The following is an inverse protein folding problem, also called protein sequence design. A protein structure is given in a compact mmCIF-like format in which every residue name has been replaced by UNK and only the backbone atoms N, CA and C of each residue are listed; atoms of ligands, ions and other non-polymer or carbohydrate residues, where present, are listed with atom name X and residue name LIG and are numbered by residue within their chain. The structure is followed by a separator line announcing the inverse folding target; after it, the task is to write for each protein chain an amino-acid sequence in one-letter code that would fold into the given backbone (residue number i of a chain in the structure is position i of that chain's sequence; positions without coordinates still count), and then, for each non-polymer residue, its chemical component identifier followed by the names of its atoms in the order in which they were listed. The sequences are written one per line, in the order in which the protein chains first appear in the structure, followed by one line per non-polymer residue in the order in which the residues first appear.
data_IF_674908320032
#
_entry.id   IF_674908320032
#
_cell.length_a   1.000
_cell.length_b   1.000
_cell.length_c   1.000
_cell.angle_alpha   90.00
_cell.angle_beta   90.00
_cell.angle_gamma   90.00
#
_symmetry.space_group_name_H-M   'P 1'
#
loop_
_entity.id
_entity.type
_entity.pdbx_description
1 polymer ?
#
# COMPACT_ATOMS: atom_id res chain seq x y z
N UNK A 1 -23.99 -6.24 15.07
CA UNK A 1 -24.88 -4.83 14.40
C UNK A 1 -23.59 -4.06 13.48
N UNK A 2 -23.88 -3.47 12.49
CA UNK A 2 -23.06 -2.83 11.76
C UNK A 2 -22.67 -1.67 12.06
N UNK A 3 -21.37 -1.47 12.22
CA UNK A 3 -21.06 -0.16 13.03
C UNK A 3 -21.19 0.73 12.29
N UNK A 4 -21.46 1.60 12.91
CA UNK A 4 -22.14 3.04 11.93
C UNK A 4 -20.98 3.69 11.53
N UNK A 5 -20.84 4.75 10.74
CA UNK A 5 -20.02 5.43 9.47
C UNK A 5 -20.40 6.91 10.30
N UNK A 6 -18.80 7.70 10.29
CA UNK A 6 -18.96 8.85 10.29
C UNK A 6 -17.78 9.65 9.62
N UNK A 7 -17.97 10.70 9.41
CA UNK A 7 -16.80 10.96 8.37
C UNK A 7 -15.89 12.19 9.46
N UNK A 8 -14.92 12.15 8.62
CA UNK A 8 -13.63 13.00 9.07
C UNK A 8 -13.12 13.68 8.14
N UNK A 9 -13.45 15.15 8.78
CA UNK A 9 -12.16 16.29 7.88
C UNK A 9 -10.72 16.12 8.19
N UNK A 10 -10.02 15.86 7.42
CA UNK A 10 -8.80 15.92 7.75
C UNK A 10 -7.60 16.86 6.76
N UNK A 11 -6.23 17.11 7.57
CA UNK A 11 -5.28 17.99 6.54
C UNK A 11 -5.01 16.93 5.23
N UNK A 12 -5.39 15.12 5.20
CA UNK A 12 -4.68 14.43 4.28
C UNK A 12 -5.90 14.37 2.76
N UNK A 13 -7.02 14.97 3.52
CA UNK A 13 -8.32 14.22 2.83
C UNK A 13 -9.74 14.34 4.21
N UNK A 14 -10.96 13.49 2.93
CA UNK A 14 -12.53 13.35 3.49
C UNK A 14 -12.09 11.88 3.66
N UNK A 15 -12.42 11.67 4.95
CA UNK A 15 -12.62 10.36 5.06
C UNK A 15 -14.09 9.74 5.48
N UNK A 16 -14.68 8.74 5.16
CA UNK A 16 -15.96 7.72 5.61
C UNK A 16 -14.99 6.97 6.40
N UNK A 17 -15.36 6.75 7.93
CA UNK A 17 -14.50 5.51 8.20
C UNK A 17 -15.23 4.88 9.43
N UNK A 18 -15.13 3.31 9.75
CA UNK A 18 -16.12 2.93 11.04
C UNK A 18 -16.41 3.89 12.09
N UNK A 19 -17.49 3.81 12.86
CA UNK A 19 -17.99 4.75 14.16
C UNK A 19 -17.31 3.87 15.10
N UNK A 20 -16.63 2.50 14.99
CA UNK A 20 -16.06 1.58 15.82
C UNK A 20 -14.85 1.44 16.45
N UNK A 21 -14.24 1.62 17.22
CA UNK A 21 -12.74 1.25 17.57
C UNK A 21 -11.84 0.58 16.25
N UNK A 22 -11.26 1.58 15.62
CA UNK A 22 -10.65 1.23 14.49
C UNK A 22 -8.67 2.15 14.42
N UNK A 23 -8.04 1.30 14.59
CA UNK A 23 -6.51 1.72 14.59
C UNK A 23 -6.47 3.34 13.65
N UNK A 24 -6.43 2.80 12.51
CA UNK A 24 -6.37 3.73 11.10
C UNK A 24 -7.43 4.84 11.65
N UNK A 25 -8.68 4.91 11.86
CA UNK A 25 -9.47 5.73 12.09
C UNK A 25 -8.67 7.12 13.16
N UNK A 26 -8.74 6.20 14.29
CA UNK A 26 -7.83 7.54 15.26
C UNK A 26 -6.41 7.96 14.84
N UNK A 27 -5.76 6.77 14.19
CA UNK A 27 -4.30 7.94 14.00
C UNK A 27 -5.29 8.92 12.75
N UNK A 28 -6.04 8.96 11.86
CA UNK A 28 -6.55 9.87 11.42
C UNK A 28 -7.41 11.07 11.74
N UNK A 29 -7.97 10.80 12.88
CA UNK A 29 -8.55 11.84 13.93
C UNK A 29 -8.06 12.46 14.85
N UNK A 30 -6.55 11.80 15.07
CA UNK A 30 -5.38 12.35 16.03
C UNK A 30 -4.38 13.25 15.25
N UNK A 31 -4.16 12.72 14.11
CA UNK A 31 -2.96 13.28 13.45
C UNK A 31 -3.38 13.79 12.26
N UNK A 32 -4.57 13.83 11.48
CA UNK A 32 -4.86 14.40 10.45
C UNK A 32 -4.36 13.55 9.03
N UNK A 33 -3.08 12.47 9.39
CA UNK A 33 -2.95 12.20 8.31
C UNK A 33 -2.09 10.25 8.62
N UNK A 34 -2.08 9.68 7.83
CA UNK A 34 -1.73 8.29 8.21
C UNK A 34 -0.16 7.77 7.11
N UNK A 35 0.97 7.82 8.02
CA UNK A 35 2.37 7.53 7.12
C UNK A 35 2.61 8.33 6.49
N UNK A 36 3.25 9.68 6.94
CA UNK A 36 3.05 10.89 6.06
C UNK A 36 4.50 11.14 6.18
N UNK A 37 5.69 10.49 6.23
CA UNK A 37 6.47 10.34 5.89
C UNK A 37 6.49 10.00 4.68
N UNK A 38 6.19 8.42 4.15
CA UNK A 38 6.01 7.34 2.59
C UNK A 38 5.28 9.03 2.33
N UNK A 39 3.77 9.19 2.23
CA UNK A 39 3.38 10.59 1.66
C UNK A 39 4.46 11.35 0.97
N UNK A 40 5.22 12.54 1.76
CA UNK A 40 6.56 12.97 1.41
C UNK A 40 7.41 12.43 0.92
N UNK A 41 7.87 11.10 1.22
CA UNK A 41 8.97 10.33 0.15
C UNK A 41 8.19 10.14 -1.33
N UNK A 42 7.00 9.98 -1.10
CA UNK A 42 6.51 9.76 -2.28
C UNK A 42 6.28 11.14 -3.74
N UNK A 43 5.81 12.08 -2.81
CA UNK A 43 5.84 13.54 -3.44
C UNK A 43 7.07 13.56 -3.90
N UNK A 44 8.67 13.31 -3.36
CA UNK A 44 9.69 14.34 -3.18
C UNK A 44 10.27 12.77 -4.84
N UNK A 45 9.78 11.89 -4.72
CA UNK A 45 10.77 10.72 -5.53
C UNK A 45 10.07 11.42 -7.04
N UNK A 46 8.48 11.58 -7.05
CA UNK A 46 7.45 11.71 -8.21
C UNK A 46 7.92 13.30 -8.43
N UNK A 47 8.63 14.17 -7.71
CA UNK A 47 8.66 15.71 -8.00
C UNK A 47 9.83 15.70 -9.20
N UNK A 48 9.59 16.36 -10.01
CA UNK A 48 10.56 16.59 -11.49
C UNK A 48 10.48 15.44 -12.55
N UNK A 49 9.28 14.71 -12.35
CA UNK A 49 9.06 13.50 -13.46
C UNK A 49 8.23 13.79 -14.53
N UNK A 50 7.99 13.13 -15.30
CA UNK A 50 6.91 13.32 -16.39
C UNK A 50 5.90 13.74 -15.63
N UNK A 51 5.07 14.60 -17.04
CA UNK A 51 3.82 14.60 -16.25
C UNK A 51 2.79 13.76 -16.18
N UNK A 52 3.00 13.27 -16.83
CA UNK A 52 1.86 11.93 -16.74
C UNK A 52 2.13 10.73 -15.88
N UNK A 53 1.88 10.88 -14.75
CA UNK A 53 2.75 9.85 -13.66
C UNK A 53 1.49 8.54 -13.14
N UNK A 54 2.82 7.64 -13.27
CA UNK A 54 1.36 6.55 -12.65
C UNK A 54 2.08 5.79 -11.40
N UNK A 55 1.36 5.95 -10.22
CA UNK A 55 1.67 4.84 -8.99
C UNK A 55 0.80 3.70 -9.08
N UNK A 56 1.06 2.75 -8.40
CA UNK A 56 0.69 1.56 -8.47
C UNK A 56 0.17 1.40 -6.51
N UNK A 57 -0.29 1.78 -5.55
CA UNK A 57 -0.83 1.64 -4.14
C UNK A 57 -1.60 0.23 -4.30
N UNK A 58 -0.58 -0.89 -3.59
CA UNK A 58 -0.92 -2.10 -3.58
C UNK A 58 -1.34 -2.16 -2.16
N UNK A 59 -1.89 -2.76 -1.97
CA UNK A 59 -3.00 -2.84 -0.54
C UNK A 59 -3.22 -1.33 -0.08
N UNK A 60 -4.25 -0.88 -1.04
CA UNK A 60 -4.55 1.06 -0.55
C UNK A 60 -5.42 0.88 0.40
N UNK A 61 -6.25 0.05 1.41
CA UNK A 61 -7.24 0.28 2.32
C UNK A 61 -8.10 0.95 2.14
N UNK A 62 -8.44 1.81 2.96
CA UNK A 62 -9.27 3.12 2.71
C UNK A 62 -8.62 4.27 1.81
N UNK A 63 -7.84 4.45 1.20
CA UNK A 63 -6.85 5.39 0.44
C UNK A 63 -6.21 6.33 1.45
N UNK A 64 -6.05 5.89 2.28
CA UNK A 64 -5.15 6.63 3.71
C UNK A 64 -3.72 6.93 2.48
N UNK A 65 -3.15 6.69 2.24
CA UNK A 65 -2.15 7.00 1.21
C UNK A 65 -2.20 7.61 -0.67
N UNK A 66 -3.23 6.63 -1.17
CA UNK A 66 -3.55 7.36 -2.15
C UNK A 66 -4.24 8.82 -2.17
N UNK A 67 -5.10 9.24 -1.48
CA UNK A 67 -5.63 10.39 -1.22
C UNK A 67 -5.06 11.35 -1.27
N UNK A 68 -4.54 11.61 -0.47
CA UNK A 68 -3.48 13.30 -0.20
C UNK A 68 -2.47 12.81 -1.17
N UNK A 69 -1.96 11.86 -1.64
CA UNK A 69 -0.90 11.73 -2.85
C UNK A 69 -1.92 12.48 -4.00
N UNK A 70 -2.81 12.22 -3.93
CA UNK A 70 -3.83 12.66 -5.37
C UNK A 70 -4.59 14.12 -5.42
N UNK A 71 -4.61 14.75 -4.04
CA UNK A 71 -5.05 15.61 -3.87
C UNK A 71 -3.57 17.07 -3.42
N UNK A 72 -2.78 16.44 -3.56
CA UNK A 72 -1.43 17.74 -3.99
C UNK A 72 -1.47 18.24 -5.57
N UNK A 73 -1.96 19.75 -5.10
CA UNK A 73 -1.62 20.21 -6.27
C UNK A 73 -0.75 20.14 -6.96
N UNK A 74 0.40 19.58 -6.68
CA UNK A 74 1.89 19.47 -7.72
C UNK A 74 1.71 18.72 -8.73
N UNK A 75 0.76 17.25 -7.91
CA UNK A 75 0.26 16.46 -8.84
C UNK A 75 -1.09 16.13 -9.59
N UNK A 76 -2.09 17.27 -9.19
CA UNK A 76 -3.36 17.17 -9.77
C UNK A 76 -3.72 17.32 -11.12
N UNK A 77 -2.89 17.21 -12.29
CA UNK A 77 -2.98 17.35 -13.47
C UNK A 77 -2.05 16.72 -13.67
N UNK A 78 -2.05 15.12 -14.38
CA UNK A 78 -1.38 14.33 -14.40
C UNK A 78 -0.79 12.77 -13.95
N UNK A 79 -1.50 13.11 -12.59
CA UNK A 79 -1.10 11.74 -11.79
C UNK A 79 -1.95 10.35 -11.95
N UNK A 80 -1.77 9.43 -11.95
CA UNK A 80 -3.22 8.60 -12.31
C UNK A 80 -2.38 7.50 -10.97
N UNK A 81 -3.27 6.90 -10.15
CA UNK A 81 -2.95 6.25 -8.97
C UNK A 81 -3.57 4.60 -9.57
N UNK A 82 -3.47 3.75 -9.76
CA UNK A 82 -3.82 2.49 -9.68
C UNK A 82 -3.30 1.78 -8.05
N UNK A 83 -5.28 1.23 -7.43
CA UNK A 83 -5.19 1.61 -6.36
C UNK A 83 -6.02 -0.47 -6.13
N UNK A 84 -5.42 -1.01 -5.62
CA UNK A 84 -5.76 -2.33 -5.17
C UNK A 84 -6.39 -2.63 -3.50
N UNK A 85 -6.92 -3.49 -3.31
CA UNK A 85 -7.80 -3.48 -2.19
C UNK A 85 -8.51 -4.56 -2.20
N UNK A 86 -7.84 -5.78 -1.51
CA UNK A 86 -8.48 -7.20 -1.64
C UNK A 86 -9.81 -7.06 -0.75
N UNK A 87 -10.16 -7.06 0.56
CA UNK A 87 -11.21 -6.82 1.46
C UNK A 87 -12.29 -6.19 0.53
N UNK A 88 -13.48 -6.69 0.56
CA UNK A 88 -14.63 -5.56 -0.34
C UNK A 88 -15.16 -5.33 0.45
N UNK A 89 -15.47 -4.81 1.81
CA UNK A 89 -15.94 -3.63 2.44
C UNK A 89 -14.63 -2.92 2.65
N UNK A 90 -13.37 -3.04 2.95
CA UNK A 90 -12.63 -1.56 2.99
C UNK A 90 -12.36 -1.14 1.40
N UNK A 91 -12.78 -1.80 0.18
CA UNK A 91 -12.44 -1.33 -1.34
C UNK A 91 -13.91 -0.86 -1.62
N UNK A 92 -14.71 -0.83 -1.13
CA UNK A 92 -16.35 -0.03 -1.37
C UNK A 92 -15.90 0.87 -0.07
N UNK A 93 -15.45 1.06 1.03
CA UNK A 93 -15.00 2.57 1.89
C UNK A 93 -13.81 3.77 0.81
N UNK A 94 -13.37 2.72 0.23
CA UNK A 94 -12.13 3.50 -0.48
C UNK A 94 -12.46 4.11 -1.48
N UNK A 95 -13.43 3.59 -2.50
CA UNK A 95 -14.08 3.70 -3.59
C UNK A 95 -15.21 5.20 -2.95
N UNK A 96 -15.72 5.21 -1.48
CA UNK A 96 -16.98 5.82 -1.03
C UNK A 96 -15.70 7.02 -0.62
N UNK A 97 -14.30 7.10 -0.17
CA UNK A 97 -13.38 7.70 0.18
C UNK A 97 -12.57 8.66 -1.01
N UNK A 98 -13.33 8.05 -2.43
CA UNK A 98 -12.38 8.25 -3.85
C UNK A 98 -13.48 9.71 -3.95
N UNK A 99 -14.93 9.25 -4.53
CA UNK A 99 -15.98 9.98 -4.59
C UNK A 99 -15.91 11.00 -3.40
N UNK A 100 -15.90 11.17 -2.35
CA UNK A 100 -16.02 11.97 -1.28
C UNK A 100 -15.50 13.06 -1.19
N UNK A 101 -13.95 12.84 -1.81
CA UNK A 101 -12.69 14.08 -2.71
C UNK A 101 -12.65 14.67 -3.66
N UNK A 102 -13.99 13.98 -4.58
CA UNK A 102 -13.94 14.05 -6.17
C UNK A 102 -12.49 13.72 -6.90
N UNK A 103 -11.96 12.75 -6.54
CA UNK A 103 -11.17 12.41 -7.29
C UNK A 103 -11.30 10.42 -8.34
N UNK A 104 -11.10 11.66 -9.67
CA UNK A 104 -11.13 10.53 -10.60
C UNK A 104 -9.99 10.02 -11.61
N UNK A 105 -8.80 10.65 -10.77
CA UNK A 105 -7.83 9.90 -11.63
C UNK A 105 -6.67 8.62 -10.22
N UNK A 106 -7.55 8.56 -9.53
CA UNK A 106 -7.73 6.60 -8.88
C UNK A 106 -8.51 5.87 -9.14
N UNK A 107 -7.94 5.00 -9.26
CA UNK A 107 -8.74 3.71 -9.97
C UNK A 107 -8.10 2.55 -9.05
N UNK A 108 -9.58 2.64 -8.04
CA UNK A 108 -10.00 1.41 -7.45
C UNK A 108 -9.93 0.06 -7.84
N UNK A 109 -9.50 -0.97 -7.49
CA UNK A 109 -9.66 -2.59 -8.16
C UNK A 109 -9.31 -3.27 -6.56
N UNK A 110 -10.70 -3.99 -6.87
CA UNK A 110 -11.09 -5.27 -5.93
C UNK A 110 -10.39 -6.44 -6.55
N UNK A 111 -9.33 -6.85 -6.24
CA UNK A 111 -8.85 -7.88 -5.92
C UNK A 111 -7.63 -7.90 -5.46
N UNK A 112 -7.29 -9.38 -4.74
CA UNK A 112 -5.68 -9.21 -4.49
C UNK A 112 -4.66 -9.71 -5.48
N UNK A 113 -3.35 -8.72 -5.36
CA UNK A 113 -2.01 -8.99 -5.88
C UNK A 113 -1.20 -10.05 -5.78
N UNK A 114 -0.70 -11.11 -6.85
CA UNK A 114 0.17 -12.16 -5.91
C UNK A 114 0.76 -12.66 -7.63
N UNK A 115 1.81 -13.63 -7.06
CA UNK A 115 2.02 -13.99 -8.09
C UNK A 115 1.63 -15.35 -9.13
N UNK A 116 0.23 -15.55 -9.01
CA UNK A 116 -0.22 -16.20 -9.55
C UNK A 116 -1.75 -15.73 -9.95
N UNK A 117 -2.66 -15.91 -10.75
CA UNK A 117 -4.25 -15.60 -11.08
C UNK A 117 -4.89 -16.64 -10.75
N UNK A 118 -6.08 -16.28 -9.92
CA UNK A 118 -7.14 -17.47 -9.66
C UNK A 118 -7.93 -16.76 -8.67
N UNK A 119 -8.55 -17.36 -7.92
CA UNK A 119 -9.48 -16.96 -6.60
C UNK A 119 -8.58 -17.30 -5.19
N UNK A 120 -9.17 -16.77 -4.03
CA UNK A 120 -8.62 -17.01 -2.89
C UNK A 120 -9.45 -16.66 -1.72
N UNK A 121 -10.34 -17.47 -0.85
CA UNK A 121 -10.46 -17.31 0.50
C UNK A 121 -10.55 -16.59 1.24
N UNK A 122 -10.77 -15.42 1.72
CA UNK A 122 -10.66 -14.33 2.41
C UNK A 122 -11.14 -14.63 3.87
N UNK A 123 -11.11 -14.39 5.51
CA UNK A 123 -11.62 -14.42 6.34
C UNK A 123 -12.68 -12.53 6.11
N UNK A 124 -14.29 -13.28 6.19
CA UNK A 124 -15.12 -11.84 6.06
C UNK A 124 -15.05 -11.42 7.60
N UNK A 125 -14.42 -10.07 8.15
CA UNK A 125 -14.16 -9.65 9.27
C UNK A 125 -15.47 -8.43 9.64
N UNK A 126 -15.78 -8.87 11.03
CA UNK A 126 -16.97 -7.68 11.79
C UNK A 126 -16.34 -6.69 12.36
N UNK A 127 -15.93 -5.45 11.15
CA UNK A 127 -15.67 -4.34 11.62
C UNK A 127 -16.31 -3.57 13.30
N UNK A 128 -16.96 -3.78 13.68
CA UNK A 128 -17.52 -4.04 14.84
C UNK A 128 -17.04 -4.41 16.23
N UNK A 129 -15.78 -5.72 15.64
CA UNK A 129 -15.22 -6.72 16.74
C UNK A 129 -13.27 -6.75 16.39
N UNK A 130 -13.01 -6.39 15.40
CA UNK A 130 -11.97 -5.68 14.92
C UNK A 130 -11.41 -4.18 14.91
N UNK A 131 -9.94 -4.34 15.63
CA UNK A 131 -9.59 -3.22 16.07
C UNK A 131 -8.66 -2.45 14.72
N UNK A 132 -8.40 -3.29 13.83
CA UNK A 132 -7.33 -3.34 12.82
C UNK A 132 -8.05 -3.58 11.57
N UNK A 133 -8.88 -3.11 10.41
CA UNK A 133 -9.12 -3.88 9.91
C UNK A 133 -8.96 -3.99 8.89
N UNK A 134 -7.90 -2.72 8.53
CA UNK A 134 -6.71 -2.49 7.28
C UNK A 134 -5.71 -3.38 7.52
N UNK A 135 -5.54 -3.51 8.84
CA UNK A 135 -4.11 -4.37 8.81
C UNK A 135 -4.61 -6.17 8.78
N UNK A 136 -5.28 -6.62 7.49
CA UNK A 136 -5.75 -8.03 7.36
C UNK A 136 -4.45 -8.67 6.15
N UNK A 137 -3.97 -9.64 6.99
CA UNK A 137 -2.82 -10.29 6.07
C UNK A 137 -3.77 -11.26 5.29
N UNK A 138 -3.49 -11.57 3.77
CA UNK A 138 -4.20 -13.00 2.98
C UNK A 138 -2.92 -13.98 3.38
N UNK A 139 -1.81 -14.10 3.23
CA UNK A 139 -0.64 -14.82 4.16
C UNK A 139 -1.07 -15.53 5.52
N UNK A 140 -1.50 -17.02 5.21
CA UNK A 140 -1.49 -17.71 6.61
C UNK A 140 -0.16 -17.48 7.73
N UNK A 141 0.86 -17.51 7.52
CA UNK A 141 1.72 -16.88 8.68
C UNK A 141 1.11 -15.97 9.15
N UNK A 142 1.31 -15.07 8.64
CA UNK A 142 1.20 -13.29 9.21
C UNK A 142 0.11 -13.59 9.50
N UNK A 143 -0.99 -13.81 9.34
CA UNK A 143 -2.88 -14.17 9.93
C UNK A 143 -2.75 -14.70 11.34
N UNK A 144 -1.92 -15.25 11.50
CA UNK A 144 -1.90 -16.68 12.69
C UNK A 144 -1.04 -15.80 13.77
N UNK A 145 0.04 -14.84 13.02
CA UNK A 145 1.23 -14.50 13.81
C UNK A 145 0.26 -12.97 14.89
N UNK A 146 -0.48 -12.19 13.83
CA UNK A 146 -1.52 -11.08 14.06
C UNK A 146 -2.52 -11.45 15.03
N UNK A 147 -2.88 -12.70 15.18
CA UNK A 147 -4.00 -12.95 16.08
C UNK A 147 -4.88 -12.59 16.75
N UNK A 148 -4.20 -11.48 17.73
CA UNK A 148 -4.43 -10.73 18.61
C UNK A 148 -4.89 -9.59 18.22
N UNK A 149 -4.70 -8.89 16.82
CA UNK A 149 -5.48 -7.89 16.16
C UNK A 149 -6.73 -8.70 15.39
N UNK A 150 -6.79 -9.66 14.95
CA UNK A 150 -8.34 -10.39 14.35
C UNK A 150 -8.71 -11.31 15.53
N UNK A 151 -9.44 -10.91 16.75
CA UNK A 151 -9.96 -11.89 17.36
C UNK A 151 -11.15 -13.10 16.46
N UNK A 152 -10.81 -14.38 17.04
CA UNK A 152 -11.48 -15.44 16.26
C UNK A 152 -13.43 -14.52 16.57
N UNK A 153 -13.99 -14.48 16.74
CA UNK A 153 -15.07 -14.02 17.53
C UNK A 153 -15.27 -12.79 16.47
N UNK A 154 -14.16 -11.76 15.64
CA UNK A 154 -14.13 -11.17 14.42
C UNK A 154 -14.65 -11.66 13.03
N UNK A 155 -13.84 -12.78 12.85
CA UNK A 155 -14.13 -13.15 12.19
C UNK A 155 -15.92 -14.04 11.54
N UNK A 156 -16.88 -13.43 10.65
CA UNK A 156 -18.27 -13.78 10.19
C UNK A 156 -18.20 -14.50 9.28
N UNK A 157 -17.00 -15.53 8.21
CA UNK A 157 -17.50 -16.28 7.53
C UNK A 157 -16.08 -16.03 6.85
N UNK A 158 -16.86 -16.46 5.60
CA UNK A 158 -15.59 -16.20 4.36
C UNK A 158 -16.01 -15.05 2.81
N UNK A 159 -14.97 -15.14 2.06
CA UNK A 159 -15.79 -14.61 0.72
C UNK A 159 -14.04 -15.10 -0.07
N UNK A 160 -14.74 -15.19 -1.18
CA UNK A 160 -14.20 -15.55 -2.35
C UNK A 160 -13.79 -14.27 -3.25
N UNK A 161 -12.37 -14.23 -3.34
CA UNK A 161 -11.76 -12.96 -3.86
C UNK A 161 -10.92 -13.13 -4.83
N UNK A 162 -11.07 -12.45 -6.18
CA UNK A 162 -9.63 -12.62 -7.59
C UNK A 162 -8.50 -12.61 -6.61
N UNK A 163 -7.30 -12.92 -7.14
CA UNK A 163 -5.94 -12.72 -7.21
C UNK A 163 -5.17 -12.58 -8.58
N UNK A 164 -4.99 -11.72 -8.92
CA UNK A 164 -4.21 -11.54 -10.32
C UNK A 164 -2.87 -10.92 -10.02
N UNK A 165 -1.96 -11.52 -11.21
CA UNK A 165 -0.41 -10.81 -11.69
C UNK A 165 -0.97 -9.41 -12.51
N UNK A 166 -0.25 -8.69 -11.81
CA UNK A 166 -0.08 -7.11 -12.57
C UNK A 166 0.85 -7.43 -13.91
N UNK A 167 1.26 -8.43 -13.99
CA UNK A 167 2.27 -8.58 -15.63
C UNK A 167 0.84 -8.85 -16.44
N UNK A 168 -0.13 -9.57 -16.53
CA UNK A 168 -1.32 -9.92 -16.95
C UNK A 168 -2.70 -8.92 -17.11
N UNK A 169 -2.27 -7.86 -16.21
CA UNK A 169 -3.61 -6.69 -16.17
C UNK A 169 -3.16 -5.78 -17.44
N UNK A 170 -4.52 -6.12 -18.25
CA UNK A 170 -4.33 -5.50 -19.55
C UNK A 170 -4.46 -3.77 -19.41
N UNK A 171 -3.91 -2.98 -19.98
CA UNK A 171 -3.97 -1.96 -20.62
C UNK A 171 -3.25 -1.03 -19.35
N UNK A 172 -2.67 -1.84 -18.43
CA UNK A 172 -2.15 -1.35 -16.86
C UNK A 172 -1.08 -0.23 -17.65
N UNK A 173 -0.72 0.98 -17.34
CA UNK A 173 0.36 1.73 -17.81
C UNK A 173 2.11 1.53 -17.56
N UNK A 174 2.57 2.27 -17.77
CA UNK A 174 4.13 1.81 -17.02
C UNK A 174 4.18 2.43 -15.67
N UNK A 175 4.58 1.77 -14.67
CA UNK A 175 4.60 3.17 -13.28
C UNK A 175 5.90 3.50 -13.18
N UNK A 176 5.71 4.57 -12.16
CA UNK A 176 7.04 5.58 -11.98
C UNK A 176 7.15 5.48 -10.55
N UNK A 177 6.31 4.87 -9.61
CA UNK A 177 6.16 4.23 -8.45
C UNK A 177 5.57 3.70 -7.99
N UNK A 178 6.04 2.07 -6.80
CA UNK A 178 5.19 1.22 -6.26
C UNK A 178 5.27 1.35 -4.86
N UNK A 179 4.11 1.41 -4.26
CA UNK A 179 3.83 0.77 -2.83
C UNK A 179 3.41 -0.01 -2.76
N UNK A 180 3.80 -0.90 -2.12
CA UNK A 180 3.31 -2.56 -1.52
C UNK A 180 3.17 -2.31 -0.21
N UNK A 181 1.79 -2.96 0.42
CA UNK A 181 1.55 -2.54 1.97
C UNK A 181 0.39 -3.92 2.22
N UNK A 182 0.88 -5.02 1.81
CA UNK A 182 -0.14 -5.93 1.73
C UNK A 182 0.37 -7.18 2.96
N UNK A 183 0.50 -6.74 3.89
CA UNK A 183 0.88 -7.53 5.39
C UNK A 183 1.34 -8.53 5.58
N UNK A 184 2.37 -8.57 4.62
CA UNK A 184 3.19 -10.03 4.62
C UNK A 184 2.95 -10.54 3.31
N UNK A 185 2.72 -10.20 2.37
CA UNK A 185 2.21 -10.48 0.98
C UNK A 185 3.24 -10.36 -0.46
N UNK A 186 4.62 -9.22 0.10
CA UNK A 186 5.11 -8.31 -1.06
C UNK A 186 5.75 -8.98 -1.82
N UNK A 187 6.46 -10.22 -1.30
CA UNK A 187 7.35 -11.40 -2.19
C UNK A 187 6.59 -11.94 -3.76
N UNK A 188 5.44 -12.26 -2.97
CA UNK A 188 4.10 -13.07 -4.09
C UNK A 188 3.78 -11.43 -5.07
N UNK A 189 3.64 -10.42 -4.59
CA UNK A 189 3.13 -9.41 -5.64
C UNK A 189 4.46 -8.95 -6.38
N UNK A 190 5.41 -8.85 -5.75
CA UNK A 190 6.72 -8.88 -6.55
C UNK A 190 7.05 -9.94 -7.91
N UNK A 191 7.18 -11.07 -7.18
CA UNK A 191 6.83 -12.01 -8.12
C UNK A 191 5.81 -11.78 -9.45
N UNK A 192 4.56 -11.74 -9.50
CA UNK A 192 3.38 -11.69 -9.92
C UNK A 192 3.61 -10.24 -11.07
N UNK A 193 4.54 -9.01 -10.94
CA UNK A 193 4.89 -8.08 -11.32
C UNK A 193 6.07 -7.78 -11.71
N UNK A 194 7.06 -8.58 -11.74
CA UNK A 194 8.51 -8.25 -12.75
C UNK A 194 8.41 -8.26 -13.89
N UNK A 195 7.63 -8.48 -14.60
CA UNK A 195 7.71 -8.07 -16.50
C UNK A 195 6.93 -6.40 -16.24
N UNK A 196 6.52 -6.31 -15.74
CA UNK A 196 5.89 -5.20 -15.42
C UNK A 196 6.96 -4.27 -14.79
N UNK A 197 7.69 -4.80 -13.85
CA UNK A 197 8.65 -3.42 -13.12
C UNK A 197 9.82 -3.35 -14.15
N UNK A 198 10.02 -4.57 -15.28
CA UNK A 198 11.03 -4.26 -15.96
C UNK A 198 10.75 -3.33 -17.71
N UNK A 199 9.35 -3.40 -17.87
CA UNK A 199 8.59 -2.36 -19.38
C UNK A 199 8.36 -0.92 -18.41
N UNK A 200 8.79 -0.87 -16.71
CA UNK A 200 8.53 0.29 -16.35
C UNK A 200 9.86 1.39 -15.94
N UNK A 201 10.82 0.43 -16.62
CA UNK A 201 12.18 0.80 -16.33
C UNK A 201 12.76 0.93 -15.17
N UNK A 202 11.99 0.06 -14.08
CA UNK A 202 12.37 0.04 -12.81
C UNK A 202 11.98 0.69 -11.79
N UNK A 203 10.73 1.22 -11.63
CA UNK A 203 10.76 2.49 -10.42
C UNK A 203 10.43 1.96 -9.49
N UNK A 204 10.99 2.63 -8.83
CA UNK A 204 11.30 2.81 -7.29
C UNK A 204 10.14 2.32 -6.30
N UNK A 205 10.21 1.32 -5.11
CA UNK A 205 9.23 0.27 -4.68
C UNK A 205 9.41 1.03 -3.29
N UNK A 206 8.69 1.59 -2.45
CA UNK A 206 8.08 1.76 -1.55
C UNK A 206 7.64 0.88 -0.85
N UNK A 207 7.93 0.01 0.27
CA UNK A 207 7.30 -1.43 0.82
C UNK A 207 7.51 -1.89 2.45
N UNK A 208 6.74 -2.33 2.70
CA UNK A 208 6.39 -3.09 4.00
C UNK A 208 7.64 -3.74 4.51
N UNK A 209 8.52 -4.23 4.94
CA UNK A 209 8.83 -5.03 5.38
C UNK A 209 9.45 -5.48 7.39
N UNK A 210 8.49 -5.64 7.85
CA UNK A 210 8.91 -6.15 9.55
C UNK A 210 10.17 -6.46 10.26
N UNK A 211 10.12 -6.84 11.25
CA UNK A 211 11.23 -7.04 11.98
C UNK A 211 11.10 -8.22 13.22
N UNK A 212 9.82 -8.90 12.80
CA UNK A 212 9.17 -9.89 13.81
C UNK A 212 10.34 -10.91 13.65
N UNK A 213 10.31 -11.82 14.64
CA UNK A 213 11.11 -12.51 14.63
C UNK A 213 10.11 -13.90 13.73
N UNK A 214 9.21 -14.38 13.79
CA UNK A 214 8.22 -15.17 12.92
C UNK A 214 8.14 -14.62 11.41
N UNK A 215 8.71 -13.54 11.25
CA UNK A 215 8.69 -13.24 10.06
C UNK A 215 10.14 -13.21 9.33
N UNK A 216 11.47 -13.29 10.29
CA UNK A 216 12.49 -13.42 9.46
C UNK A 216 12.90 -14.38 8.16
N UNK A 217 12.29 -15.68 8.40
CA UNK A 217 12.65 -16.41 7.03
C UNK A 217 12.14 -15.93 5.49
N UNK A 218 10.53 -14.92 5.61
CA UNK A 218 10.15 -14.39 4.70
C UNK A 218 10.95 -12.87 4.39
N UNK A 219 11.02 -12.07 5.26
CA UNK A 219 12.14 -11.04 5.09
C UNK A 219 13.56 -11.32 4.24
N UNK A 220 13.81 -12.84 4.63
CA UNK A 220 15.33 -12.93 4.00
C UNK A 220 15.31 -13.37 2.22
N UNK A 221 13.65 -14.16 2.32
CA UNK A 221 13.60 -14.28 1.40
C UNK A 221 12.65 -13.57 0.02
N UNK A 222 11.97 -12.44 0.63
CA UNK A 222 11.80 -11.12 -0.07
C UNK A 222 13.60 -9.98 -0.46
N UNK A 223 14.40 -10.24 0.60
CA UNK A 223 15.49 -9.31 0.33
C UNK A 223 16.23 -10.02 -0.99
N UNK A 224 16.80 -11.56 -0.95
CA UNK A 224 16.65 -12.06 -1.66
C UNK A 224 16.68 -12.19 -3.27
N UNK A 225 15.05 -12.26 -3.00
CA UNK A 225 14.53 -11.78 -4.13
C UNK A 225 14.50 -10.52 -5.04
N UNK A 226 14.03 -9.35 -4.37
CA UNK A 226 14.39 -7.99 -4.64
C UNK A 226 16.15 -7.76 -5.17
N UNK A 227 17.21 -8.17 -4.53
CA UNK A 227 18.25 -8.34 -4.84
C UNK A 227 18.69 -9.19 -6.36
N UNK A 228 18.20 -10.17 -6.59
CA UNK A 228 18.14 -11.03 -7.82
C UNK A 228 17.16 -10.66 -8.93
N UNK A 229 16.24 -9.89 -9.12
CA UNK A 229 15.82 -8.89 -9.51
C UNK A 229 16.21 -7.73 -9.81
N UNK A 230 17.21 -6.75 -9.49
CA UNK A 230 18.30 -6.10 -9.62
C UNK A 230 18.26 -4.78 -8.47
N UNK A 231 16.69 -4.98 -7.41
CA UNK A 231 17.06 -4.13 -6.53
C UNK A 231 17.71 -4.17 -5.55
N UNK A 232 19.25 -3.62 -5.46
CA UNK A 232 20.24 -3.83 -4.40
C UNK A 232 20.24 -2.80 -3.92
N UNK A 233 19.68 -1.50 -3.71
CA UNK A 233 19.77 -0.36 -2.86
C UNK A 233 18.44 -0.26 -2.02
N UNK A 234 18.42 -0.69 -0.88
CA UNK A 234 17.36 -0.96 0.14
C UNK A 234 17.75 -0.17 1.46
N UNK A 235 17.29 1.11 1.38
CA UNK A 235 16.83 2.08 2.49
C UNK A 235 16.99 1.25 4.06
N UNK A 236 17.53 1.90 5.07
CA UNK A 236 16.84 1.81 6.40
C UNK A 236 15.29 1.71 6.57
N UNK A 237 15.04 1.50 7.80
CA UNK A 237 13.62 1.89 8.24
C UNK A 237 12.91 3.27 7.88
N UNK A 238 11.97 3.68 7.01
CA UNK A 238 11.83 5.11 7.14
C UNK A 238 11.02 5.86 8.04
N UNK A 239 10.26 4.55 8.83
CA UNK A 239 9.30 4.73 9.75
C UNK A 239 8.24 3.57 9.60
N UNK A 240 7.59 2.81 10.70
CA UNK A 240 6.57 2.28 10.57
C UNK A 240 6.83 0.91 10.01
N UNK A 241 8.35 0.48 9.54
CA UNK A 241 9.04 -0.76 9.22
C UNK A 241 8.65 -0.83 7.34
N UNK A 242 8.34 0.99 6.78
CA UNK A 242 8.76 1.12 5.50
C UNK A 242 10.23 1.00 5.06
N UNK A 243 10.33 0.42 3.69
CA UNK A 243 11.69 0.77 3.17
C UNK A 243 11.44 1.09 1.84
N UNK A 244 12.68 1.64 1.25
CA UNK A 244 12.79 2.12 -0.18
C UNK A 244 13.43 1.00 -1.21
N UNK A 245 13.27 0.63 -2.05
CA UNK A 245 14.23 -0.19 -3.07
C UNK A 245 14.26 0.39 -4.03
N UNK A 246 15.97 0.21 -4.78
CA UNK A 246 15.81 1.22 -5.83
C UNK A 246 17.05 0.25 -6.72
N UNK A 247 16.26 0.13 -7.92
CA UNK A 247 17.25 -0.58 -8.97
C UNK A 247 18.07 -0.51 -9.51
N UNK A 248 19.55 -1.04 -9.84
CA UNK A 248 20.74 -0.63 -10.29
C UNK A 248 20.63 0.15 -11.83
N UNK A 249 19.41 -0.43 -12.08
CA UNK A 249 19.25 -0.14 -13.55
C UNK A 249 17.78 0.55 -13.79
N UNK A 250 17.52 1.78 -13.33
CA UNK A 250 16.66 2.79 -12.75
C UNK A 250 16.79 3.46 -13.61
N UNK A 251 15.39 4.09 -14.41
CA UNK A 251 15.35 5.22 -14.92
C UNK A 251 14.69 6.20 -14.08
N UNK A 252 14.16 6.43 -13.06
CA UNK A 252 14.16 6.94 -12.04
C UNK A 252 15.28 7.62 -11.43
N UNK A 253 15.48 9.24 -10.71
CA UNK A 253 16.22 9.95 -10.30
C UNK A 253 16.56 8.52 -9.13
N UNK A 254 17.80 8.64 -8.95
CA UNK A 254 18.21 7.87 -7.68
C UNK A 254 18.16 8.54 -6.52
N UNK A 255 17.38 8.35 -5.37
CA UNK A 255 17.31 9.12 -4.10
C UNK A 255 18.21 8.35 -3.05
N UNK A 256 18.69 9.71 -2.35
CA UNK A 256 20.25 9.54 -1.51
C UNK A 256 19.52 9.60 -0.11
N UNK A 257 19.85 9.04 0.86
CA UNK A 257 19.64 9.47 2.09
C UNK A 257 20.91 9.65 2.94
N UNK A 258 20.64 10.93 3.84
CA UNK A 258 21.84 11.46 4.22
C UNK A 258 21.54 11.58 5.79
N UNK A 259 21.74 10.39 6.81
CA UNK A 259 21.58 10.95 8.18
C UNK A 259 22.35 12.34 8.93
N UNK A 260 21.83 13.20 9.45
CA UNK A 260 22.37 14.47 9.82
C UNK A 260 21.31 14.65 11.27
N UNK A 261 22.09 13.69 12.76
CA UNK A 261 21.76 13.74 13.46
C UNK A 261 20.39 12.84 13.54
N UNK A 262 19.56 12.91 13.96
CA UNK A 262 18.14 12.63 14.58
C UNK A 262 17.16 12.64 13.27
N UNK A 263 17.85 13.69 12.10
CA UNK A 263 17.34 13.69 10.91
C UNK A 263 17.63 13.14 9.46
N UNK A 264 16.61 12.93 8.54
CA UNK A 264 17.12 12.48 7.38
C UNK A 264 16.77 12.99 6.40
N UNK A 265 18.16 13.70 5.56
CA UNK A 265 18.16 14.65 4.58
C UNK A 265 17.59 13.58 3.01
N UNK A 266 16.78 13.93 2.31
CA UNK A 266 16.68 13.45 0.93
C UNK A 266 17.83 14.16 -0.41
N UNK A 267 17.95 13.72 -1.20
CA UNK A 267 18.33 14.40 -2.28
C UNK A 267 18.39 13.48 -3.51
N UNK A 268 18.05 14.20 -4.50
CA UNK A 268 18.13 12.89 -5.90
C UNK A 268 19.29 13.29 -6.95
#
# INVERSE_FOLDING_TARGET
MNPGVQLLDTRSGRFMVWSSYDALTEILARDGVHEESVILLSKFILQGGPPDQVVLDIGANIGAYSIPLALDPMFREGLRIYAFEVQRQVYMQLCGNLFLNGLDNVHAMNYAVGASNGTIEIPRIDAAKCWNIGGFSIDPVALRAKRTDFPQESIVGTETCEIRRIDDLPGLPNSHLVKLDVEGHELEVLMGMRAHLERSGFPPILFEMWQFDWYAQKKAQLLQYLHDIGYTDISEDLGHSNHLAQHHRSTSRRIRFERVGDSIHLSK
#
